data_IF_787519414351
#
_entry.id   IF_787519414351
#
_cell.length_a   1.000
_cell.length_b   1.000
_cell.length_c   1.000
_cell.angle_alpha   90.00
_cell.angle_beta   90.00
_cell.angle_gamma   90.00
#
_symmetry.space_group_name_H-M   'P 1'
#
loop_
_entity.id
_entity.type
_entity.pdbx_description
1 polymer ?
#
# COMPACT_ATOMS: atom_id res chain seq x y z
N UNK A 1 35.72 32.30 9.31
CA UNK A 1 34.56 32.29 9.90
C UNK A 1 33.40 31.57 8.87
N UNK A 2 33.21 29.68 9.42
CA UNK A 2 32.42 29.05 8.47
C UNK A 2 31.03 29.39 8.68
N UNK A 3 30.07 29.77 7.53
CA UNK A 3 28.80 29.61 7.84
C UNK A 3 28.71 28.67 8.00
N UNK A 4 27.49 28.62 8.97
CA UNK A 4 26.21 27.58 9.04
C UNK A 4 25.48 27.65 8.09
N UNK A 5 25.49 26.33 7.00
CA UNK A 5 24.92 25.66 6.34
C UNK A 5 23.84 24.72 6.58
N UNK A 6 22.35 25.41 7.58
CA UNK A 6 21.77 24.22 7.55
C UNK A 6 21.38 23.51 6.83
N UNK A 7 21.06 22.45 7.22
CA UNK A 7 20.65 20.49 5.99
C UNK A 7 19.48 21.38 5.64
N UNK A 8 19.22 21.53 4.31
CA UNK A 8 18.31 21.82 3.64
C UNK A 8 17.40 20.71 4.27
N UNK A 9 16.29 21.87 4.97
CA UNK A 9 15.05 20.99 5.25
C UNK A 9 14.53 20.27 3.95
N UNK A 10 14.63 18.45 4.11
CA UNK A 10 14.45 17.96 3.03
C UNK A 10 13.13 17.65 2.73
N UNK A 11 12.70 18.23 1.46
CA UNK A 11 10.93 18.80 1.27
C UNK A 11 9.87 17.90 1.82
N UNK A 12 9.42 17.78 3.28
CA UNK A 12 8.21 17.43 3.48
C UNK A 12 7.02 18.03 2.63
N UNK A 13 6.95 17.25 1.50
CA UNK A 13 5.77 16.97 0.74
C UNK A 13 5.06 16.43 0.01
N UNK A 14 4.67 15.25 0.47
CA UNK A 14 3.57 14.14 -0.49
C UNK A 14 3.84 13.35 -0.14
N UNK A 15 2.72 12.29 0.51
CA UNK A 15 2.57 11.34 1.09
C UNK A 15 2.55 10.21 0.14
N UNK A 16 3.66 9.89 -0.51
CA UNK A 16 3.27 8.55 -1.95
C UNK A 16 2.24 7.51 -0.99
N UNK A 17 1.15 7.51 -2.04
CA UNK A 17 0.18 5.94 -1.64
C UNK A 17 1.07 4.84 -1.01
N UNK A 18 2.24 4.63 -1.33
CA UNK A 18 3.31 3.47 -0.97
C UNK A 18 3.21 4.08 0.86
N UNK A 19 3.86 5.35 1.58
CA UNK A 19 3.74 5.52 2.39
C UNK A 19 2.30 5.45 3.52
N UNK A 20 1.45 5.63 3.10
CA UNK A 20 0.41 5.30 3.66
C UNK A 20 -0.36 3.99 3.78
N UNK A 21 -0.03 3.06 2.61
CA UNK A 21 -0.08 2.10 2.75
C UNK A 21 0.44 0.97 3.66
N UNK A 22 2.49 1.18 3.54
CA UNK A 22 2.92 0.98 4.53
C UNK A 22 2.54 0.95 5.95
N UNK A 23 2.22 2.13 5.99
CA UNK A 23 1.80 3.01 7.53
C UNK A 23 0.41 1.73 7.85
N UNK A 24 -0.54 1.90 6.89
CA UNK A 24 -1.91 1.20 7.43
C UNK A 24 -1.67 -0.36 7.69
N UNK A 25 -0.51 -1.20 7.10
CA UNK A 25 0.17 -2.78 7.35
C UNK A 25 1.18 -2.63 8.70
N UNK A 26 1.86 -1.60 9.12
CA UNK A 26 2.43 -1.62 9.93
C UNK A 26 1.44 -1.43 11.22
N UNK A 27 0.34 -0.38 11.27
CA UNK A 27 -0.25 -0.49 12.50
C UNK A 27 -1.29 -1.66 12.35
N UNK A 28 -2.08 -2.16 11.47
CA UNK A 28 -3.12 -3.08 11.45
C UNK A 28 -2.37 -4.20 11.93
N UNK A 29 -0.99 -4.88 11.11
CA UNK A 29 -0.15 -6.36 11.36
C UNK A 29 0.89 -5.85 12.59
N UNK A 30 0.74 -5.02 13.21
CA UNK A 30 1.65 -4.70 13.94
C UNK A 30 3.64 -4.98 13.92
N UNK A 31 3.93 -5.04 12.65
CA UNK A 31 5.24 -4.97 11.34
C UNK A 31 5.65 -3.72 11.67
N UNK A 32 7.19 -3.59 11.68
CA UNK A 32 8.02 -2.76 11.63
C UNK A 32 7.80 -1.67 10.34
N UNK A 33 7.46 -0.60 10.32
CA UNK A 33 7.31 -0.13 8.90
C UNK A 33 8.82 0.13 7.98
N UNK A 34 9.81 0.01 8.52
CA UNK A 34 11.26 -0.21 8.07
C UNK A 34 11.81 -1.23 7.88
N UNK A 35 10.84 -2.51 7.75
CA UNK A 35 11.18 -3.70 7.01
C UNK A 35 9.88 -3.91 5.98
N UNK A 36 8.63 -2.81 5.54
CA UNK A 36 8.07 -2.97 4.44
C UNK A 36 8.37 -2.06 3.30
N UNK A 37 8.51 -2.79 2.10
CA UNK A 37 9.80 -2.29 1.00
C UNK A 37 8.31 -2.54 -0.09
N UNK A 38 8.50 -1.44 -1.34
CA UNK A 38 8.12 -2.01 -2.67
C UNK A 38 7.85 -2.94 -3.51
N UNK A 39 8.82 -3.82 -2.85
CA UNK A 39 9.02 -5.36 -3.41
C UNK A 39 8.87 -6.32 -2.28
N UNK A 40 8.06 -5.62 -1.13
CA UNK A 40 7.58 -6.71 -0.29
C UNK A 40 6.53 -7.18 -0.87
N UNK A 41 6.00 -8.85 -0.90
CA UNK A 41 4.62 -9.52 -0.83
C UNK A 41 4.36 -9.86 0.42
N UNK A 42 2.74 -8.82 0.38
CA UNK A 42 1.88 -8.38 2.00
C UNK A 42 1.69 -10.21 2.55
N UNK A 43 1.17 -11.40 1.67
CA UNK A 43 1.02 -12.30 2.31
C UNK A 43 2.56 -13.18 2.54
N UNK A 44 3.31 -13.43 1.62
CA UNK A 44 4.53 -14.35 1.28
C UNK A 44 5.96 -13.61 1.99
N UNK A 45 6.18 -12.32 2.32
CA UNK A 45 7.49 -11.80 2.63
C UNK A 45 6.88 -11.29 3.92
N UNK A 46 5.41 -10.62 4.03
CA UNK A 46 5.21 -9.48 5.71
C UNK A 46 4.42 -10.88 6.71
N UNK A 47 4.26 -11.97 5.70
CA UNK A 47 3.07 -13.05 6.50
C UNK A 47 1.53 -12.60 6.99
N UNK A 48 1.05 -11.52 6.04
CA UNK A 48 -0.14 -11.13 6.24
C UNK A 48 -0.89 -12.26 6.10
N UNK A 49 -2.16 -12.58 7.12
CA UNK A 49 -2.66 -13.75 6.98
C UNK A 49 -4.14 -13.02 6.14
N UNK A 50 -4.91 -13.68 5.72
CA UNK A 50 -6.08 -13.27 4.86
C UNK A 50 -7.01 -12.50 5.18
N UNK A 51 -7.38 -12.77 6.70
CA UNK A 51 -8.48 -12.14 7.47
C UNK A 51 -7.84 -10.65 7.67
N UNK A 52 -6.72 -10.63 8.27
CA UNK A 52 -5.81 -9.16 8.44
C UNK A 52 -5.54 -8.81 7.60
N UNK A 53 -5.64 -8.96 6.32
CA UNK A 53 -6.08 -8.47 4.67
C UNK A 53 -6.97 -8.13 4.64
N UNK A 54 -7.98 -8.13 5.30
CA UNK A 54 -9.53 -7.29 5.18
C UNK A 54 -9.41 -6.83 5.98
N UNK A 55 -8.68 -6.07 7.01
CA UNK A 55 -8.78 -5.04 7.52
C UNK A 55 -7.98 -3.97 7.61
N UNK A 56 -7.02 -4.75 6.39
CA UNK A 56 -5.84 -3.57 5.88
C UNK A 56 -6.68 -3.09 4.86
N UNK A 57 -7.39 -3.81 3.70
CA UNK A 57 -8.06 -2.73 2.68
C UNK A 57 -9.36 -2.16 2.87
N UNK A 58 -9.82 -2.28 4.65
CA UNK A 58 -10.88 -1.89 4.67
C UNK A 58 -10.36 -0.29 5.43
N UNK A 59 -9.22 -0.18 6.24
CA UNK A 59 -8.35 1.02 6.25
C UNK A 59 -7.94 1.48 4.81
N UNK A 60 -7.21 1.01 3.52
CA UNK A 60 -6.99 1.55 2.74
C UNK A 60 -8.41 2.50 2.31
N UNK A 61 -9.35 1.55 2.02
CA UNK A 61 -10.34 2.11 1.70
C UNK A 61 -11.38 3.40 2.37
N UNK A 62 -10.98 3.27 3.72
CA UNK A 62 -11.15 4.46 4.11
C UNK A 62 -10.16 6.22 3.87
N UNK A 63 -8.78 5.20 3.83
CA UNK A 63 -7.83 6.46 3.81
C UNK A 63 -7.88 7.37 2.65
N UNK A 64 -8.23 6.57 1.48
CA UNK A 64 -8.20 7.42 -0.16
C UNK A 64 -9.63 7.26 -0.42
N UNK A 65 -10.74 6.88 0.47
CA UNK A 65 -12.19 7.13 -0.22
C UNK A 65 -12.63 6.34 -1.26
N UNK A 66 -11.79 4.97 -1.63
CA UNK A 66 -12.01 3.83 -2.54
C UNK A 66 -13.01 2.88 -2.42
N UNK A 67 -12.98 2.02 -2.98
CA UNK A 67 -13.37 0.72 -2.83
C UNK A 67 -12.74 -0.21 -3.58
N UNK A 68 -11.82 -0.62 -3.07
CA UNK A 68 -10.65 -2.01 -3.39
C UNK A 68 -11.42 -2.94 -3.79
N UNK A 69 -11.43 -3.46 -4.80
CA UNK A 69 -12.72 -4.78 -5.32
C UNK A 69 -11.83 -6.09 -5.02
N UNK A 70 -11.63 -6.41 -3.55
CA UNK A 70 -10.71 -7.24 -3.41
C UNK A 70 -11.19 -8.57 -3.56
N UNK A 71 -12.90 -9.34 -3.66
CA UNK A 71 -13.17 -9.88 -3.81
C UNK A 71 -12.95 -10.82 -5.26
N UNK A 72 -12.82 -9.49 -6.25
CA UNK A 72 -12.30 -10.12 -7.59
C UNK A 72 -10.76 -10.40 -7.54
N UNK A 73 -9.98 -9.36 -6.95
CA UNK A 73 -8.69 -9.75 -6.95
C UNK A 73 -8.37 -11.27 -6.27
N UNK A 74 -8.97 -11.32 -5.46
CA UNK A 74 -9.04 -12.82 -4.75
C UNK A 74 -9.26 -14.29 -5.48
N UNK A 75 -10.09 -13.68 -6.33
CA UNK A 75 -11.02 -14.45 -7.60
C UNK A 75 -9.96 -14.92 -8.67
N UNK A 76 -9.24 -13.58 -9.23
CA UNK A 76 -8.58 -13.70 -10.71
C UNK A 76 -7.27 -14.80 -10.68
N UNK A 77 -6.99 -14.22 -9.10
CA UNK A 77 -5.54 -15.31 -8.49
C UNK A 77 -6.14 -16.75 -8.35
N UNK A 78 -7.37 -17.00 -7.81
CA UNK A 78 -7.88 -18.45 -7.96
C UNK A 78 -8.33 -19.13 -8.93
N UNK A 79 -8.48 -18.41 -10.29
CA UNK A 79 -9.16 -18.82 -11.44
C UNK A 79 -7.54 -18.47 -12.21
N UNK A 80 -6.75 -18.27 -11.70
CA UNK A 80 -5.25 -18.09 -12.31
C UNK A 80 -5.28 -17.27 -13.68
N UNK A 81 -6.36 -16.22 -13.67
CA UNK A 81 -6.01 -15.20 -14.25
C UNK A 81 -5.15 -14.17 -14.01
N UNK A 82 -4.30 -13.96 -13.00
CA UNK A 82 -3.47 -13.25 -12.45
C UNK A 82 -2.92 -14.16 -10.92
N UNK A 83 -1.75 -13.03 -11.23
CA UNK A 83 -0.68 -14.19 -9.95
C UNK A 83 -1.17 -12.79 -8.79
N UNK A 84 -0.59 -13.85 -7.25
CA UNK A 84 -0.61 -12.96 -6.46
C UNK A 84 -0.16 -11.88 -6.26
N UNK A 85 1.36 -11.65 -7.29
CA UNK A 85 2.21 -10.13 -7.24
C UNK A 85 1.37 -9.47 -7.66
N UNK A 86 0.29 -9.84 -8.57
CA UNK A 86 -0.49 -8.24 -9.50
C UNK A 86 -1.16 -7.23 -8.62
N UNK A 87 -1.68 -7.98 -7.18
CA UNK A 87 -2.48 -7.19 -6.10
C UNK A 87 -1.93 -7.46 -4.84
N UNK A 88 -1.05 -8.42 -4.10
CA UNK A 88 -0.56 -8.55 -3.44
C UNK A 88 1.24 -8.00 -3.32
N UNK A 89 1.52 -7.59 -4.27
CA UNK A 89 3.42 -6.95 -3.73
C UNK A 89 2.82 -5.25 -3.87
N UNK A 90 3.85 -5.14 -2.91
CA UNK A 90 3.42 -3.57 -2.34
C UNK A 90 3.31 -2.59 -3.51
N UNK A 91 4.27 -2.99 -4.47
CA UNK A 91 4.40 -1.91 -5.55
C UNK A 91 3.05 -1.77 -6.70
N UNK A 92 2.62 -3.06 -6.39
CA UNK A 92 1.93 -3.02 -7.37
C UNK A 92 0.34 -2.92 -6.83
N UNK A 93 0.33 -3.22 -5.47
CA UNK A 93 -1.26 -2.91 -4.99
C UNK A 93 -0.82 -1.33 -4.78
N UNK A 94 0.11 -0.47 -4.36
CA UNK A 94 0.13 0.79 -4.35
C UNK A 94 -0.22 1.56 -5.96
N UNK A 95 0.44 0.69 -7.00
CA UNK A 95 -0.25 1.28 -7.98
C UNK A 95 -1.55 1.16 -8.53
N UNK A 96 -2.43 0.10 -8.08
CA UNK A 96 -4.08 0.09 -8.51
C UNK A 96 -4.75 0.44 -7.43
N UNK A 97 -3.82 1.18 -6.20
CA UNK A 97 -4.61 2.12 -5.39
C UNK A 97 -4.66 3.26 -5.79
N UNK A 98 -3.46 3.90 -6.46
CA UNK A 98 -3.31 5.17 -7.10
C UNK A 98 -4.63 5.16 -8.24
N UNK A 99 -4.71 4.25 -9.38
CA UNK A 99 -5.80 3.97 -10.13
C UNK A 99 -6.89 4.19 -9.87
N UNK A 100 -7.30 3.27 -8.57
CA UNK A 100 -9.09 3.26 -8.05
C UNK A 100 -8.81 5.27 -7.70
N UNK A 101 -8.13 5.46 -7.02
CA UNK A 101 -8.27 7.23 -6.69
C UNK A 101 -8.26 7.60 -7.86
N UNK A 102 -7.39 7.89 -8.44
CA UNK A 102 -7.71 8.30 -10.22
C UNK A 102 -9.23 8.34 -10.36
N UNK A 103 -9.75 6.87 -10.89
CA UNK A 103 -10.93 6.87 -11.44
C UNK A 103 -12.05 7.52 -10.82
N UNK A 104 -11.84 6.99 -9.35
CA UNK A 104 -12.58 8.35 -8.64
C UNK A 104 -13.38 9.68 -8.43
N UNK A 105 -11.54 10.21 -8.72
CA UNK A 105 -11.73 11.92 -8.89
C UNK A 105 -11.86 11.96 -10.24
N UNK A 106 -12.04 11.20 -11.53
CA UNK A 106 -13.04 11.61 -12.54
C UNK A 106 -14.87 11.97 -12.50
N UNK A 107 -15.06 11.14 -11.13
CA UNK A 107 -16.75 11.47 -11.33
C UNK A 107 -17.09 12.64 -10.40
#
# INVERSE_FOLDING_TARGET
>A
MRGWNPPALEGKAVSTTFEKVAKIIADTSEIDIDTITPESHTIDDLGIDSLDFLDIVFAIDKEFGIKVPLEKWTQDVNDGKASTDEYFLMKNLCAKIDGLVAAKAAV
#
